data_IF_921063772297
#
_entry.id   IF_921063772297
#
_cell.length_a   1.000
_cell.length_b   1.000
_cell.length_c   1.000
_cell.angle_alpha   90.00
_cell.angle_beta   90.00
_cell.angle_gamma   90.00
#
_symmetry.space_group_name_H-M   'P 1'
#
loop_
_entity.id
_entity.type
_entity.pdbx_description
1 polymer ?
#
# COMPACT_ATOMS: atom_id res chain seq x y z
N UNK A 1 -22.87 -54.57 -15.54
CA UNK A 1 -22.05 -54.14 -16.26
C UNK A 1 -22.39 -52.96 -16.35
N UNK A 2 -23.30 -52.61 -16.70
CA UNK A 2 -24.03 -51.17 -17.46
C UNK A 2 -24.15 -50.05 -16.65
N UNK A 3 -24.69 -50.87 -15.32
CA UNK A 3 -25.14 -49.78 -13.92
C UNK A 3 -24.30 -49.46 -13.20
N UNK A 4 -22.92 -50.74 -13.49
CA UNK A 4 -21.72 -49.97 -12.23
C UNK A 4 -21.14 -48.65 -12.93
N UNK A 5 -21.01 -48.68 -14.08
CA UNK A 5 -20.94 -47.46 -15.04
C UNK A 5 -21.22 -46.77 -14.56
N UNK A 6 -22.52 -46.41 -14.89
CA UNK A 6 -23.56 -44.93 -14.53
C UNK A 6 -23.26 -44.74 -13.07
N UNK A 7 -23.21 -45.43 -11.91
CA UNK A 7 -23.06 -45.04 -10.59
C UNK A 7 -21.50 -44.66 -9.99
N UNK A 8 -20.49 -45.21 -10.76
CA UNK A 8 -19.18 -44.31 -10.79
C UNK A 8 -18.87 -42.98 -11.43
N UNK A 9 -19.81 -42.90 -12.38
CA UNK A 9 -19.78 -41.54 -13.13
C UNK A 9 -20.81 -40.71 -12.30
N UNK A 10 -21.73 -41.27 -11.22
CA UNK A 10 -22.56 -39.78 -10.31
C UNK A 10 -21.31 -39.41 -9.21
N UNK A 11 -20.26 -40.21 -8.77
CA UNK A 11 -19.25 -40.01 -7.84
C UNK A 11 -18.43 -39.45 -8.23
N UNK A 12 -18.11 -39.31 -9.23
CA UNK A 12 -17.00 -38.28 -9.60
C UNK A 12 -17.28 -36.49 -9.96
N UNK A 13 -18.39 -36.19 -10.41
CA UNK A 13 -19.15 -34.62 -10.23
C UNK A 13 -19.34 -34.34 -8.50
N UNK A 14 -19.34 -34.93 -7.71
CA UNK A 14 -19.42 -33.92 -6.24
C UNK A 14 -18.38 -33.09 -5.64
N UNK A 15 -16.87 -33.28 -6.20
CA UNK A 15 -15.99 -32.81 -6.16
C UNK A 15 -15.73 -31.07 -6.79
N UNK A 16 -16.74 -30.15 -6.61
CA UNK A 16 -16.89 -28.94 -7.22
C UNK A 16 -16.34 -28.51 -5.81
N UNK A 17 -15.62 -28.22 -5.07
CA UNK A 17 -15.44 -26.92 -4.15
C UNK A 17 -15.62 -26.25 -4.19
N UNK A 18 -16.98 -25.22 -4.13
CA UNK A 18 -17.62 -24.32 -4.24
C UNK A 18 -16.27 -22.89 -3.35
N UNK A 19 -15.62 -21.97 -3.82
CA UNK A 19 -15.02 -21.09 -3.51
C UNK A 19 -16.03 -20.57 -2.90
N UNK A 20 -15.44 -20.04 -1.56
CA UNK A 20 -16.08 -19.45 -0.85
C UNK A 20 -15.94 -18.00 -0.70
N UNK A 21 -16.77 -17.21 -1.19
CA UNK A 21 -16.72 -15.58 -1.69
C UNK A 21 -17.83 -15.00 -0.66
N UNK A 22 -17.08 -14.26 -0.34
CA UNK A 22 -17.74 -12.69 0.42
C UNK A 22 -17.90 -11.96 -0.36
N UNK A 23 -19.10 -11.23 -0.38
CA UNK A 23 -19.23 -9.73 -1.15
C UNK A 23 -20.41 -9.02 -0.94
N UNK A 24 -19.25 -7.68 -0.68
CA UNK A 24 -20.69 -6.91 0.06
C UNK A 24 -20.28 -5.50 0.78
N UNK A 25 -21.40 -4.60 0.28
CA UNK A 25 -21.31 -3.26 0.63
C UNK A 25 -20.60 -3.07 1.84
N UNK A 26 -19.68 -1.64 1.87
CA UNK A 26 -19.41 -1.70 3.59
C UNK A 26 -19.34 -0.20 4.13
N UNK A 27 -20.00 0.61 3.03
CA UNK A 27 -20.90 1.80 3.43
C UNK A 27 -19.25 2.79 2.96
N UNK A 28 -19.99 4.42 3.10
CA UNK A 28 -18.42 5.16 3.07
C UNK A 28 -17.05 5.32 3.74
N UNK A 29 -16.75 5.27 3.34
CA UNK A 29 -14.96 5.60 3.58
C UNK A 29 -13.89 6.89 2.96
N UNK A 30 -13.03 7.14 3.65
CA UNK A 30 -11.90 7.92 2.92
C UNK A 30 -10.36 7.33 3.66
N UNK A 31 -10.66 6.15 4.49
CA UNK A 31 -9.42 5.72 4.85
C UNK A 31 -8.93 4.32 4.93
N UNK A 32 -8.34 4.06 4.59
CA UNK A 32 -8.28 1.90 4.16
C UNK A 32 -7.36 1.95 5.57
N UNK A 33 -7.57 0.33 6.41
CA UNK A 33 -5.96 0.41 6.78
C UNK A 33 -6.35 -1.59 7.20
N UNK A 34 -4.88 -1.43 6.52
CA UNK A 34 -4.83 -3.35 6.42
C UNK A 34 -3.83 -3.62 7.44
N UNK A 35 -4.03 -5.30 8.01
CA UNK A 35 -3.26 -5.52 8.19
C UNK A 35 -3.00 -6.74 9.21
N UNK A 36 -2.07 -7.83 9.63
CA UNK A 36 -1.89 -9.32 9.25
C UNK A 36 -1.75 -9.77 8.09
N UNK A 37 -0.33 -9.21 7.48
CA UNK A 37 -0.42 -9.97 6.23
C UNK A 37 -1.61 -10.26 5.40
N UNK A 38 -2.38 -8.92 5.28
CA UNK A 38 -3.51 -9.69 4.33
C UNK A 38 -3.15 -8.76 2.82
N UNK A 39 -3.14 -9.15 1.86
CA UNK A 39 -3.12 -8.73 0.32
C UNK A 39 -4.32 -7.74 0.25
N UNK A 40 -4.51 -6.60 -0.48
CA UNK A 40 -5.65 -5.77 -0.82
C UNK A 40 -5.06 -5.35 -2.43
N UNK A 41 -6.27 -5.81 -3.17
CA UNK A 41 -6.11 -4.67 -4.39
C UNK A 41 -7.16 -3.75 -4.51
N UNK A 42 -6.77 -2.80 -4.54
CA UNK A 42 -7.58 -1.23 -4.51
C UNK A 42 -8.02 -1.15 -6.24
N UNK A 43 -9.47 -0.74 -6.20
CA UNK A 43 -10.09 -0.80 -7.32
C UNK A 43 -11.22 0.95 -7.03
N UNK A 44 -10.65 1.91 -8.18
CA UNK A 44 -11.76 2.72 -8.57
C UNK A 44 -13.29 2.40 -8.91
N UNK A 45 -14.23 2.79 -8.34
CA UNK A 45 -16.03 2.01 -8.47
C UNK A 45 -16.71 3.30 -8.64
N UNK A 46 -17.94 3.13 -8.65
CA UNK A 46 -18.88 4.30 -7.98
C UNK A 46 -19.71 3.57 -6.52
N UNK A 47 -18.73 2.61 -6.33
CA UNK A 47 -19.63 1.83 -5.05
C UNK A 47 -18.69 1.50 -4.12
N UNK A 48 -18.81 1.51 -2.74
CA UNK A 48 -17.67 1.21 -1.50
C UNK A 48 -18.08 -0.21 -1.57
N UNK A 49 -17.48 -1.25 -1.82
CA UNK A 49 -17.96 -2.76 -1.31
C UNK A 49 -16.37 -3.65 -0.96
N UNK A 50 -16.58 -4.77 -0.59
CA UNK A 50 -15.18 -5.37 -0.45
C UNK A 50 -15.74 -6.91 -1.12
N UNK A 51 -14.52 -7.56 -1.92
CA UNK A 51 -14.79 -9.20 -2.35
C UNK A 51 -13.76 -9.18 -2.10
N UNK A 52 -13.94 -10.55 -0.80
CA UNK A 52 -12.96 -11.66 -0.60
C UNK A 52 -13.13 -13.00 -1.55
N UNK A 53 -11.87 -13.46 -1.45
CA UNK A 53 -11.87 -14.61 -2.32
C UNK A 53 -10.80 -15.34 -2.15
N UNK A 54 -10.99 -16.57 -1.49
CA UNK A 54 -10.21 -17.58 -0.94
C UNK A 54 -10.18 -18.71 -0.03
N UNK A 55 -9.62 -19.85 0.39
CA UNK A 55 -9.73 -20.23 1.49
C UNK A 55 -10.13 -19.74 2.94
N UNK A 56 -10.02 -18.91 3.17
CA UNK A 56 -9.55 -18.15 4.32
C UNK A 56 -10.86 -16.95 4.76
N UNK A 57 -11.73 -16.77 3.95
CA UNK A 57 -12.36 -15.73 3.36
C UNK A 57 -13.54 -15.43 5.00
N UNK A 58 -13.65 -16.52 5.86
CA UNK A 58 -14.18 -15.94 7.34
C UNK A 58 -13.44 -15.74 8.44
N UNK A 59 -11.92 -16.02 8.12
CA UNK A 59 -11.25 -15.63 9.12
C UNK A 59 -10.89 -14.20 8.86
N UNK A 60 -11.30 -13.65 8.23
CA UNK A 60 -11.41 -11.92 7.80
C UNK A 60 -12.34 -11.48 8.39
N UNK A 61 -12.16 -10.16 9.14
CA UNK A 61 -13.03 -9.23 9.91
C UNK A 61 -12.91 -7.91 9.10
N UNK A 62 -13.80 -7.27 8.94
CA UNK A 62 -13.92 -6.18 8.60
C UNK A 62 -14.50 -4.88 9.44
N UNK A 63 -14.60 -3.96 9.47
CA UNK A 63 -15.26 -3.26 9.79
C UNK A 63 -15.15 -1.50 9.60
N UNK A 64 -16.24 -0.31 8.81
CA UNK A 64 -15.91 0.51 8.63
C UNK A 64 -16.83 1.73 10.03
N UNK A 65 -16.28 2.19 10.54
CA UNK A 65 -16.26 3.33 11.67
C UNK A 65 -15.96 4.92 11.19
N UNK A 66 -16.49 5.86 11.37
CA UNK A 66 -16.54 7.49 10.97
C UNK A 66 -15.36 7.54 9.52
N UNK A 67 -15.96 6.51 8.82
CA UNK A 67 -15.22 6.60 7.18
C UNK A 67 -13.78 6.15 7.14
N UNK A 68 -13.44 5.47 8.15
CA UNK A 68 -12.38 4.51 8.15
C UNK A 68 -13.05 2.59 8.06
N UNK A 69 -12.28 2.14 6.98
CA UNK A 69 -12.69 1.00 6.49
C UNK A 69 -11.20 -0.03 6.97
N UNK A 70 -11.14 -1.19 8.10
CA UNK A 70 -9.99 -1.57 8.80
C UNK A 70 -10.31 -3.23 8.23
N UNK A 71 -9.48 -3.83 7.63
CA UNK A 71 -9.64 -5.22 7.60
C UNK A 71 -8.36 -5.68 8.29
N UNK A 72 -8.85 -6.99 9.03
CA UNK A 72 -7.71 -7.59 10.07
C UNK A 72 -7.80 -9.18 9.88
N UNK A 73 -7.33 -10.43 9.98
CA UNK A 73 -7.60 -11.49 10.61
C UNK A 73 -8.11 -11.44 11.62
N UNK A 74 -9.25 -12.60 12.29
CA UNK A 74 -9.67 -13.12 13.34
C UNK A 74 -8.68 -13.14 14.20
N UNK A 75 -8.47 -12.83 15.74
CA UNK A 75 -7.31 -12.76 17.01
C UNK A 75 -6.60 -14.36 16.67
N UNK A 76 -7.55 -15.12 16.56
CA UNK A 76 -6.79 -16.80 16.32
C UNK A 76 -6.12 -16.99 15.13
N UNK A 77 -6.41 -16.56 14.28
CA UNK A 77 -5.77 -16.65 12.81
C UNK A 77 -4.91 -15.32 12.66
N UNK A 78 -4.11 -14.63 13.32
CA UNK A 78 -3.04 -13.53 13.15
C UNK A 78 -2.39 -13.96 12.56
N UNK A 79 -1.76 -13.05 11.35
CA UNK A 79 -0.48 -13.23 10.47
C UNK A 79 -0.68 -14.76 9.49
N UNK A 80 -2.00 -14.77 9.06
CA UNK A 80 -2.31 -15.72 8.42
C UNK A 80 -3.06 -15.34 6.72
N UNK A 81 -2.95 -14.14 7.13
CA UNK A 81 -3.52 -13.08 5.60
C UNK A 81 -2.84 -13.39 4.23
N UNK A 82 -1.64 -14.20 4.23
CA UNK A 82 -0.82 -13.94 2.81
C UNK A 82 -1.44 -14.74 1.64
N UNK A 83 -2.53 -16.25 1.90
CA UNK A 83 -3.44 -16.43 0.93
C UNK A 83 -5.04 -15.84 0.85
N UNK A 84 -5.43 -14.56 1.26
CA UNK A 84 -6.37 -14.03 0.90
C UNK A 84 -6.07 -12.78 0.57
N UNK A 85 -6.70 -13.11 -0.93
CA UNK A 85 -6.74 -11.79 -1.79
C UNK A 85 -8.17 -10.80 -1.13
N UNK A 86 -8.04 -9.70 -0.94
CA UNK A 86 -9.52 -8.54 -1.00
C UNK A 86 -9.40 -7.79 -2.02
N UNK A 87 -10.47 -7.86 -2.93
CA UNK A 87 -10.72 -6.38 -3.76
C UNK A 87 -11.17 -5.66 -3.00
N UNK A 88 -10.97 -4.39 -2.55
CA UNK A 88 -11.78 -2.91 -2.06
C UNK A 88 -11.97 -1.89 -3.08
N UNK A 89 -13.33 -1.86 -3.59
CA UNK A 89 -13.70 -0.91 -4.41
C UNK A 89 -14.58 0.42 -3.55
N UNK A 90 -13.78 1.29 -4.27
CA UNK A 90 -13.91 2.73 -3.56
C UNK A 90 -14.13 3.92 -4.17
N UNK A 91 -15.14 4.40 -4.13
CA UNK A 91 -15.45 6.10 -4.04
C UNK A 91 -14.65 7.13 -4.04
N UNK A 92 -14.04 7.10 -3.05
CA UNK A 92 -13.14 8.05 -2.61
C UNK A 92 -12.20 7.80 -1.33
N UNK A 93 -10.61 7.97 -1.71
CA UNK A 93 -9.45 7.55 -0.76
C UNK A 93 -8.51 8.96 -0.09
N UNK A 94 -8.56 8.74 0.57
CA UNK A 94 -7.98 10.29 1.18
C UNK A 94 -6.37 9.26 1.80
N UNK A 95 -7.09 8.23 2.22
CA UNK A 95 -5.42 7.53 3.20
C UNK A 95 -5.14 6.16 3.02
N UNK A 96 -4.23 5.85 2.80
CA UNK A 96 -4.05 4.13 2.78
C UNK A 96 -3.14 4.40 3.56
N UNK A 97 -3.28 2.96 4.40
CA UNK A 97 -2.67 2.74 6.04
C UNK A 97 -2.57 0.97 6.15
N UNK A 98 -1.00 0.70 5.74
CA UNK A 98 -0.94 -0.87 5.76
C UNK A 98 0.40 -1.13 6.81
N UNK A 99 -0.31 -1.72 7.29
CA UNK A 99 0.48 -2.70 8.44
C UNK A 99 0.80 -3.83 9.09
N UNK A 100 1.64 -4.19 9.80
CA UNK A 100 1.77 -5.63 10.46
C UNK A 100 1.91 -6.73 8.86
N UNK A 101 2.63 -5.93 7.87
CA UNK A 101 2.99 -6.85 6.92
C UNK A 101 1.84 -7.28 5.69
N UNK A 102 1.06 -6.36 6.00
CA UNK A 102 0.32 -6.33 4.77
C UNK A 102 0.75 -5.55 3.78
N UNK A 103 0.11 -6.10 2.44
CA UNK A 103 0.12 -5.58 1.30
C UNK A 103 -0.70 -4.96 0.31
N UNK A 104 -0.43 -3.61 0.09
CA UNK A 104 -1.49 -2.96 -0.81
C UNK A 104 -1.05 -2.59 -2.21
N UNK A 105 -2.29 -3.06 -2.92
CA UNK A 105 -1.84 -2.46 -4.41
C UNK A 105 -2.90 -1.84 -5.15
N UNK A 106 -3.10 -1.05 -5.52
CA UNK A 106 -3.55 0.21 -6.51
C UNK A 106 -2.99 -0.03 -8.49
N UNK A 107 -3.67 -1.35 -9.12
CA UNK A 107 -3.13 -1.17 -10.51
C UNK A 107 -3.55 -0.05 -11.35
N UNK A 108 -4.46 0.71 -10.98
CA UNK A 108 -5.41 2.07 -11.43
C UNK A 108 -4.65 3.31 -11.45
N UNK A 109 -4.21 4.35 -11.78
CA UNK A 109 -3.70 5.81 -11.58
C UNK A 109 -4.52 6.20 -10.98
N UNK A 110 -4.21 6.86 -9.34
CA UNK A 110 -5.30 7.51 -8.49
C UNK A 110 -4.92 8.99 -9.06
N UNK A 111 -6.21 9.47 -9.69
CA UNK A 111 -6.22 11.10 -10.07
C UNK A 111 -6.64 12.00 -8.61
N UNK A 112 -6.56 12.75 -8.07
CA UNK A 112 -6.70 13.29 -7.13
C UNK A 112 -5.71 14.73 -6.34
N UNK A 113 -6.20 15.78 -5.54
CA UNK A 113 -5.54 16.61 -5.35
C UNK A 113 -4.88 16.23 -4.32
N UNK A 114 -4.46 15.16 -3.29
CA UNK A 114 -3.92 14.86 -2.26
C UNK A 114 -4.26 13.56 -2.17
N UNK A 115 -2.84 12.76 -1.39
CA UNK A 115 -2.86 11.35 -1.16
C UNK A 115 -2.25 11.10 -0.03
N UNK A 116 -2.33 10.69 1.25
CA UNK A 116 -1.86 10.06 2.51
C UNK A 116 -1.15 8.35 2.04
N UNK A 117 -0.21 7.97 2.65
CA UNK A 117 0.44 6.67 2.40
C UNK A 117 1.11 6.35 3.46
N UNK A 118 0.51 5.61 4.36
CA UNK A 118 1.48 5.23 5.28
C UNK A 118 1.61 3.62 5.17
N UNK A 119 2.25 3.27 5.78
CA UNK A 119 3.81 2.06 5.62
C UNK A 119 4.31 2.15 6.63
N UNK A 120 3.66 0.63 7.54
CA UNK A 120 4.54 0.53 8.89
C UNK A 120 4.52 -1.14 9.27
N UNK A 121 5.44 -1.51 10.23
CA UNK A 121 5.67 -2.93 10.58
C UNK A 121 5.72 -3.72 9.46
N UNK A 122 6.38 -3.89 8.42
CA UNK A 122 7.06 -4.54 7.22
C UNK A 122 5.52 -4.83 6.25
N UNK A 123 4.82 -3.58 6.27
CA UNK A 123 3.49 -3.37 5.23
C UNK A 123 4.36 -3.06 4.08
N UNK A 124 3.89 -3.07 3.00
CA UNK A 124 4.21 -2.49 1.26
C UNK A 124 3.24 -2.11 0.78
N UNK A 125 2.80 -0.98 0.44
CA UNK A 125 2.13 0.00 -0.53
C UNK A 125 2.97 0.54 -1.69
N UNK A 126 2.15 -0.12 -3.26
CA UNK A 126 2.20 -0.12 -4.18
C UNK A 126 1.15 0.87 -4.98
N UNK A 127 1.64 1.84 -5.55
CA UNK A 127 -0.14 2.83 -6.06
C UNK A 127 1.05 3.60 -7.44
N UNK A 128 0.27 3.77 -8.27
CA UNK A 128 0.38 5.11 -9.34
C UNK A 128 -0.74 6.29 -9.04
N UNK A 129 -0.27 7.35 -9.37
CA UNK A 129 -0.52 8.58 -8.99
C UNK A 129 -0.62 9.71 -9.95
N UNK A 130 -1.44 10.56 -9.95
CA UNK A 130 -1.27 11.87 -10.60
C UNK A 130 -2.11 12.81 -9.43
N UNK A 131 -1.54 13.36 -9.06
CA UNK A 131 -1.20 14.18 -7.62
C UNK A 131 -1.02 15.80 -7.53
N UNK A 132 -1.54 16.76 -6.62
CA UNK A 132 -1.15 17.95 -6.43
C UNK A 132 0.26 17.63 -5.25
N UNK A 133 -0.73 16.92 -4.28
CA UNK A 133 0.46 16.80 -2.88
C UNK A 133 0.08 15.44 -2.72
N UNK A 134 1.13 14.36 -2.34
CA UNK A 134 1.60 13.20 -1.60
C UNK A 134 2.15 13.52 -0.47
N UNK A 135 1.24 12.59 0.55
CA UNK A 135 2.12 12.86 2.15
C UNK A 135 2.61 10.94 2.36
N UNK A 136 4.12 10.88 2.48
CA UNK A 136 4.29 9.40 2.38
C UNK A 136 4.98 9.19 3.89
N UNK A 137 4.62 8.50 4.47
CA UNK A 137 4.97 7.75 5.80
C UNK A 137 5.91 6.30 5.65
N UNK A 138 7.14 5.89 5.63
CA UNK A 138 7.50 4.75 5.60
C UNK A 138 8.13 4.34 7.49
N UNK A 139 7.81 3.42 8.02
CA UNK A 139 8.13 3.44 9.15
C UNK A 139 8.76 1.99 9.99
N UNK A 140 9.58 1.47 10.76
CA UNK A 140 8.97 0.07 11.43
C UNK A 140 10.05 -0.64 9.48
N UNK A 141 10.51 -0.49 9.17
CA UNK A 141 10.57 -1.59 7.71
C UNK A 141 9.45 -1.78 6.65
N UNK A 142 8.48 -0.62 6.95
CA UNK A 142 7.30 -0.85 6.05
C UNK A 142 8.43 0.02 5.02
N UNK A 143 7.43 0.05 3.68
CA UNK A 143 7.61 0.21 2.31
C UNK A 143 6.68 0.98 1.64
N UNK A 144 7.26 1.60 1.18
CA UNK A 144 6.27 2.76 -0.36
C UNK A 144 6.56 2.94 -1.21
N UNK A 145 6.10 2.17 -2.24
CA UNK A 145 6.79 2.47 -4.05
C UNK A 145 5.95 3.13 -4.79
N UNK A 146 6.18 4.32 -5.10
CA UNK A 146 5.29 4.88 -6.35
C UNK A 146 5.90 5.32 -7.58
N UNK A 147 4.52 5.98 -8.39
CA UNK A 147 5.26 5.96 -9.83
C UNK A 147 3.97 6.99 -10.18
N UNK A 148 4.33 8.12 -11.41
CA UNK A 148 3.29 8.78 -11.83
C UNK A 148 4.04 10.12 -11.77
N UNK A 149 2.76 11.20 -11.31
CA UNK A 149 3.17 12.51 -11.40
C UNK A 149 2.49 12.82 -10.06
N UNK A 150 3.29 13.70 -9.31
CA UNK A 150 2.87 14.75 -8.40
C UNK A 150 3.86 16.29 -8.22
N UNK A 151 2.91 17.78 -7.65
CA UNK A 151 3.49 18.57 -8.14
C UNK A 151 4.60 18.77 -6.82
N UNK A 152 4.26 17.95 -5.70
CA UNK A 152 5.06 18.06 -4.14
C UNK A 152 5.00 16.66 -3.56
N UNK A 153 6.16 16.64 -3.15
CA UNK A 153 5.35 15.48 -1.80
C UNK A 153 6.61 15.39 -0.52
N UNK A 154 5.81 15.51 0.25
CA UNK A 154 6.74 15.29 1.67
C UNK A 154 6.88 13.34 2.47
N UNK A 155 8.17 13.24 2.21
CA UNK A 155 8.48 11.75 3.17
C UNK A 155 9.00 11.68 4.15
N UNK A 156 8.17 10.84 4.90
CA UNK A 156 9.14 10.92 6.58
C UNK A 156 9.67 9.43 6.50
N UNK A 157 10.85 9.06 6.78
CA UNK A 157 11.31 7.73 7.45
C UNK A 157 11.61 7.23 8.28
N UNK A 158 11.51 6.35 9.01
CA UNK A 158 11.90 5.98 10.89
C UNK A 158 12.31 4.73 10.32
N UNK A 159 13.27 4.14 11.67
CA UNK A 159 13.39 2.97 11.77
C UNK A 159 13.28 2.09 10.49
N UNK A 160 14.50 2.10 9.50
CA UNK A 160 14.27 1.23 8.41
C UNK A 160 13.09 1.80 7.10
N UNK A 161 12.47 2.39 7.03
CA UNK A 161 11.36 2.83 6.20
C UNK A 161 12.20 2.75 4.90
N UNK A 162 11.72 2.63 3.97
CA UNK A 162 12.15 2.22 2.55
C UNK A 162 10.47 3.70 2.05
N UNK A 163 11.20 4.31 0.92
CA UNK A 163 10.77 5.11 -0.14
C UNK A 163 11.09 4.58 -1.60
N UNK A 164 10.13 3.96 -2.32
CA UNK A 164 11.00 3.09 -3.56
C UNK A 164 9.82 4.13 -4.74
N UNK A 165 10.65 5.86 -4.69
CA UNK A 165 9.52 6.72 -5.43
C UNK A 165 9.94 7.41 -6.58
N UNK A 166 11.17 6.83 -7.31
CA UNK A 166 11.90 7.18 -8.35
C UNK A 166 11.18 7.41 -9.66
N UNK A 167 10.26 6.95 -9.77
CA UNK A 167 9.01 6.68 -10.91
C UNK A 167 7.88 7.73 -10.43
N UNK A 168 8.14 8.42 -9.16
CA UNK A 168 6.93 9.48 -9.02
C UNK A 168 8.05 10.90 -9.89
N UNK A 169 7.48 11.49 -10.66
CA UNK A 169 8.15 12.63 -11.01
C UNK A 169 7.17 13.78 -9.96
N UNK A 170 8.37 14.97 -9.54
CA UNK A 170 7.31 15.72 -9.20
C UNK A 170 8.56 17.15 -9.09
N UNK A 171 7.71 18.09 -8.98
CA UNK A 171 8.69 19.53 -8.89
C UNK A 171 8.95 19.66 -7.32
N UNK A 172 8.65 19.63 -6.13
CA UNK A 172 9.19 19.71 -5.21
C UNK A 172 9.04 18.71 -4.19
N UNK A 173 10.37 17.96 -3.67
CA UNK A 173 10.27 17.30 -2.59
C UNK A 173 11.07 17.32 -1.41
N UNK A 174 10.53 17.01 -0.18
CA UNK A 174 11.02 17.10 0.45
C UNK A 174 11.04 15.72 1.81
N UNK A 175 12.65 15.59 2.35
CA UNK A 175 12.33 13.72 2.52
C UNK A 175 12.75 14.41 4.54
N UNK A 176 12.71 13.63 5.36
CA UNK A 176 13.03 13.68 7.14
C UNK A 176 13.12 11.75 7.14
N UNK A 177 14.46 11.61 7.46
CA UNK A 177 15.26 10.69 7.60
C UNK A 177 15.03 10.57 9.17
N UNK A 178 14.93 10.02 10.30
CA UNK A 178 15.28 9.98 11.61
C UNK A 178 16.29 8.89 12.25
N UNK A 179 15.95 8.18 11.67
CA UNK A 179 16.88 6.48 12.45
C UNK A 179 16.71 5.84 11.33
N UNK A 180 17.75 5.67 10.44
CA UNK A 180 17.68 4.89 9.17
C UNK A 180 16.66 5.10 8.42
N UNK A 181 16.66 4.27 7.21
CA UNK A 181 15.85 4.24 6.23
C UNK A 181 16.18 4.90 5.00
N UNK A 182 15.90 3.88 3.72
CA UNK A 182 16.29 4.89 2.32
C UNK A 182 15.16 5.19 1.17
N UNK A 183 15.92 6.22 0.48
CA UNK A 183 14.69 7.15 -0.13
C UNK A 183 15.57 7.35 -1.92
N UNK A 184 14.48 6.85 -2.09
CA UNK A 184 14.54 6.71 -3.46
C UNK A 184 13.54 7.69 -4.25
N UNK A 185 14.11 9.07 -4.72
CA UNK A 185 12.94 10.59 -4.91
C UNK A 185 13.50 11.08 -6.09
N UNK A 186 12.44 11.82 -7.00
CA UNK A 186 12.83 12.70 -8.22
C UNK A 186 12.07 14.18 -7.92
N UNK A 187 13.14 15.21 -7.86
CA UNK A 187 12.82 16.39 -7.99
C UNK A 187 13.05 17.07 -9.34
N UNK A 188 12.14 18.16 -10.11
CA UNK A 188 12.95 18.79 -10.94
C UNK A 188 13.44 20.11 -10.86
N UNK A 189 12.60 21.29 -9.41
CA UNK A 189 13.18 22.16 -9.05
C UNK A 189 13.38 22.14 -7.33
N UNK A 190 13.46 22.14 -6.74
CA UNK A 190 13.77 21.77 -5.35
C UNK A 190 13.59 20.90 -4.32
N UNK A 191 14.87 20.01 -3.68
CA UNK A 191 14.82 18.90 -2.74
C UNK A 191 15.39 19.58 -1.40
N UNK A 192 14.24 19.08 -0.46
CA UNK A 192 14.82 19.52 0.97
C UNK A 192 15.19 18.61 1.79
N UNK A 193 16.49 18.37 2.23
CA UNK A 193 16.70 16.40 2.51
C UNK A 193 17.35 17.40 4.29
N UNK A 194 16.76 16.08 5.10
CA UNK A 194 17.36 16.69 6.39
C UNK A 194 17.03 14.70 7.17
N UNK A 195 18.23 14.11 7.47
CA UNK A 195 18.83 13.11 7.75
C UNK A 195 19.53 13.64 9.18
N UNK A 196 18.85 12.70 10.37
CA UNK A 196 19.15 12.75 11.48
C UNK A 196 20.15 11.94 11.99
N UNK A 197 20.22 10.23 11.88
CA UNK A 197 20.70 9.68 12.15
C UNK A 197 20.44 7.97 11.77
N UNK A 198 21.57 8.37 10.12
CA UNK A 198 21.32 7.93 9.40
C UNK A 198 20.72 7.33 8.59
N UNK A 199 20.88 6.95 7.07
CA UNK A 199 20.11 6.42 5.91
C UNK A 199 20.66 7.52 4.92
N UNK A 200 20.37 6.82 3.47
CA UNK A 200 20.57 7.30 2.45
C UNK A 200 19.40 7.73 1.67
N UNK A 201 19.57 8.68 0.85
CA UNK A 201 18.76 9.43 0.05
C UNK A 201 19.52 9.85 -1.36
N UNK A 202 18.78 9.10 -2.24
CA UNK A 202 18.60 9.10 -3.58
C UNK A 202 18.01 10.12 -4.33
N UNK A 203 18.79 11.20 -5.21
CA UNK A 203 17.65 12.37 -5.56
C UNK A 203 18.15 12.19 -7.00
N UNK A 204 17.34 12.27 -7.80
CA UNK A 204 16.58 11.67 -9.09
C UNK A 204 16.16 13.29 -9.62
N UNK A 205 16.25 13.81 -11.15
CA UNK A 205 15.55 14.87 -12.01
C UNK A 205 16.15 16.03 -12.10
N UNK A 206 17.48 15.92 -11.22
CA UNK A 206 18.42 17.16 -11.44
C UNK A 206 18.13 18.46 -10.92
N UNK A 207 17.53 18.47 -10.12
CA UNK A 207 16.97 19.65 -9.12
C UNK A 207 17.85 20.67 -9.11
N UNK A 208 17.03 22.08 -9.31
CA UNK A 208 17.37 23.50 -9.76
C UNK A 208 18.42 23.76 -7.86
N UNK A 209 17.62 23.46 -6.73
CA UNK A 209 17.90 23.89 -5.84
C UNK A 209 17.95 22.68 -4.63
N UNK A 210 19.09 21.82 -3.73
CA UNK A 210 19.40 21.34 -3.33
C UNK A 210 19.66 21.54 -2.11
N UNK A 211 18.75 21.47 -0.47
CA UNK A 211 19.17 21.65 0.15
C UNK A 211 19.06 20.47 1.07
N UNK A 212 20.55 20.55 2.02
CA UNK A 212 20.84 19.22 3.04
C UNK A 212 21.18 19.98 4.62
N UNK A 213 20.50 18.92 5.25
CA UNK A 213 21.16 18.64 6.72
C UNK A 213 21.01 17.31 6.73
N UNK A 214 22.50 17.46 7.64
CA UNK A 214 22.72 16.01 7.93
C UNK A 214 23.04 16.01 9.46
N UNK A 215 22.65 15.28 10.37
CA UNK A 215 23.18 15.18 12.08
C UNK A 215 24.47 14.13 12.03
N UNK A 216 23.52 13.35 12.54
CA UNK A 216 24.74 12.03 12.44
C UNK A 216 24.57 11.05 11.47
N UNK A 217 25.53 10.92 11.00
CA UNK A 217 25.36 9.95 9.55
C UNK A 217 24.16 10.59 8.64
N UNK A 218 24.48 9.74 7.44
CA UNK A 218 23.89 9.71 6.31
C UNK A 218 24.24 9.97 5.11
N UNK A 219 23.82 9.85 3.99
CA UNK A 219 24.17 9.70 2.82
C UNK A 219 23.81 9.97 1.71
N UNK A 220 23.67 11.20 1.03
CA UNK A 220 22.99 11.89 -0.10
C UNK A 220 23.51 11.29 -1.41
N UNK A 221 23.12 11.02 -2.33
CA UNK A 221 23.58 10.51 -3.40
C UNK A 221 22.63 11.32 -4.95
N UNK A 222 22.95 12.37 -5.47
CA UNK A 222 22.60 12.84 -6.85
C UNK A 222 23.01 11.76 -7.86
N UNK A 223 21.80 11.76 -8.59
CA UNK A 223 21.95 10.77 -9.72
C UNK A 223 21.42 11.61 -10.86
N UNK A 224 22.43 10.89 -12.32
CA UNK A 224 21.59 11.83 -13.50
C UNK A 224 20.70 11.56 -14.31
#
# INVERSE_FOLDING_TARGET
>A
MKRLLTLCVILVATNLSAQRIIDTEVGDFKEIKVFDLIEVNLIKSDENRILIKGHNVHDIKWTNRNGVLKLKMHLEKKFLGEDTLIEVYYTDLDVIDGNEGAKIVCNELVEQDRIELRAQEGARIRIGMQVDYADIRAVTGGIVETSGLAKSQYIVLNTGGIFEGRALKTEFSSVKISAGGEAELFASDQVDINVRAGGDVYVYGNPNEINKNTFAGGRIFIQD
#
